data_IF_417010908395
#
_entry.id   IF_417010908395
#
_cell.length_a   1.000
_cell.length_b   1.000
_cell.length_c   1.000
_cell.angle_alpha   90.00
_cell.angle_beta   90.00
_cell.angle_gamma   90.00
#
_symmetry.space_group_name_H-M   'P 1'
#
loop_
_entity.id
_entity.type
_entity.pdbx_description
1 polymer ?
#
# COMPACT_ATOMS: atom_id res chain seq x y z
N UNK A 1 16.65 -6.23 1.26
CA UNK A 1 15.43 -6.26 1.74
C UNK A 1 14.30 -5.62 1.77
N UNK A 2 14.57 -4.57 2.39
CA UNK A 2 13.98 -3.56 3.10
C UNK A 2 13.24 -2.74 1.99
N UNK A 3 14.76 -2.43 1.05
CA UNK A 3 14.40 -1.05 0.11
C UNK A 3 13.69 -1.79 -0.77
N UNK A 4 13.53 -2.72 -1.36
CA UNK A 4 12.60 -3.82 -2.05
C UNK A 4 11.03 -3.58 -1.51
N UNK A 5 10.51 -3.91 -0.26
CA UNK A 5 9.50 -3.59 0.50
C UNK A 5 9.30 -2.47 -0.04
N UNK A 6 10.27 -1.53 0.49
CA UNK A 6 9.37 0.14 0.09
C UNK A 6 9.09 0.52 -1.02
N UNK A 7 10.65 -0.06 -2.07
CA UNK A 7 9.31 0.02 -3.45
C UNK A 7 8.66 -0.31 -3.78
N UNK A 8 8.06 -1.28 -3.30
CA UNK A 8 6.36 -2.38 -3.32
C UNK A 8 5.66 -1.44 -2.85
N UNK A 9 5.83 -0.53 -1.76
CA UNK A 9 4.93 0.11 -0.96
C UNK A 9 4.61 1.65 -1.70
N UNK A 10 5.65 2.15 -2.49
CA UNK A 10 5.33 3.23 -3.71
C UNK A 10 4.56 2.95 -4.62
N UNK A 11 4.85 1.87 -5.66
CA UNK A 11 4.72 1.12 -6.31
C UNK A 11 3.12 0.95 -6.24
N UNK A 12 2.83 0.61 -4.71
CA UNK A 12 1.38 -0.14 -4.40
C UNK A 12 0.43 1.19 -4.20
N UNK A 13 0.77 1.94 -3.86
CA UNK A 13 0.41 3.49 -3.38
C UNK A 13 -0.16 4.49 -4.74
N UNK A 14 1.18 4.33 -5.70
CA UNK A 14 0.14 5.06 -7.23
C UNK A 14 -0.35 4.03 -7.49
N UNK A 15 -0.58 2.77 -7.73
CA UNK A 15 -1.75 1.86 -8.38
C UNK A 15 -2.61 1.78 -7.94
N UNK A 16 -2.42 2.16 -6.11
CA UNK A 16 -4.23 2.50 -5.14
C UNK A 16 -4.56 3.69 -5.67
N UNK A 17 -3.84 4.80 -5.78
CA UNK A 17 -4.49 6.39 -6.31
C UNK A 17 -4.60 6.26 -8.01
N UNK A 18 -4.44 4.95 -8.81
CA UNK A 18 -4.82 5.07 -10.22
C UNK A 18 -6.01 4.63 -10.19
N UNK A 19 -5.96 3.23 -9.57
CA UNK A 19 -7.40 2.45 -9.42
C UNK A 19 -8.73 3.57 -8.65
N UNK A 20 -8.04 3.89 -7.83
CA UNK A 20 -8.91 4.79 -6.77
C UNK A 20 -10.02 6.53 -7.41
N UNK A 21 -9.39 6.66 -8.46
CA UNK A 21 -9.48 7.34 -9.63
C UNK A 21 -10.25 6.82 -10.54
N UNK A 22 -10.01 5.64 -11.03
CA UNK A 22 -11.13 5.08 -12.00
C UNK A 22 -12.34 4.44 -11.17
N UNK A 23 -11.91 4.26 -10.08
CA UNK A 23 -13.82 3.77 -9.66
C UNK A 23 -14.38 5.60 -9.72
N UNK A 24 -13.84 6.10 -9.32
CA UNK A 24 -14.61 7.85 -8.90
C UNK A 24 -15.14 8.10 -10.21
N UNK A 25 -14.12 8.01 -11.08
CA UNK A 25 -14.62 8.43 -13.01
C UNK A 25 -15.52 7.23 -13.85
N UNK A 26 -15.60 5.79 -13.07
CA UNK A 26 -16.76 4.82 -13.72
C UNK A 26 -17.89 5.47 -13.91
N UNK A 27 -18.29 5.22 -14.98
CA UNK A 27 -20.02 5.89 -15.15
C UNK A 27 -20.80 4.89 -15.43
N UNK A 28 -20.33 3.46 -15.23
CA UNK A 28 -21.07 2.10 -15.67
C UNK A 28 -20.60 1.37 -13.90
N UNK A 29 -22.09 0.80 -13.72
CA UNK A 29 -21.87 -0.46 -12.53
C UNK A 29 -20.86 -1.53 -12.67
N UNK A 30 -20.70 -1.79 -14.10
CA UNK A 30 -20.02 -3.27 -14.00
C UNK A 30 -18.12 -2.72 -14.07
N UNK A 31 -17.86 -1.61 -14.36
CA UNK A 31 -16.77 -1.14 -14.53
C UNK A 31 -16.26 -1.01 -12.72
N UNK A 32 -17.34 -0.34 -12.54
CA UNK A 32 -17.08 0.35 -10.97
C UNK A 32 -17.05 -0.61 -9.74
N UNK A 33 -17.85 -1.79 -9.88
CA UNK A 33 -17.70 -3.24 -9.27
C UNK A 33 -16.64 -3.79 -9.89
N UNK A 34 -15.38 -3.58 -10.58
CA UNK A 34 -14.97 -4.14 -11.11
C UNK A 34 -13.07 -4.01 -10.68
N UNK A 35 -13.46 -2.30 -10.50
CA UNK A 35 -12.35 -1.54 -9.79
C UNK A 35 -12.73 -1.14 -8.11
N UNK A 36 -13.85 -1.13 -7.74
CA UNK A 36 -13.56 -1.46 -6.32
C UNK A 36 -13.58 -2.76 -6.10
N UNK A 37 -13.24 -4.24 -7.14
CA UNK A 37 -12.83 -5.30 -6.38
C UNK A 37 -11.09 -5.11 -6.31
N UNK A 38 -10.85 -4.84 -7.42
CA UNK A 38 -9.07 -4.46 -8.32
C UNK A 38 -8.67 -3.29 -6.83
N UNK A 39 -9.07 -2.34 -6.28
CA UNK A 39 -8.98 -1.51 -5.18
C UNK A 39 -8.66 -2.48 -4.01
N UNK A 40 -9.71 -3.12 -3.27
CA UNK A 40 -9.91 -3.89 -2.65
C UNK A 40 -9.10 -4.84 -2.22
N UNK A 41 -8.12 -5.49 -3.29
CA UNK A 41 -6.75 -6.49 -3.62
C UNK A 41 -5.43 -5.63 -3.07
N UNK A 42 -5.81 -3.93 -4.03
CA UNK A 42 -4.14 -3.17 -3.56
C UNK A 42 -4.66 -2.80 -2.09
N UNK A 43 -5.49 -2.94 -1.63
CA UNK A 43 -5.62 -2.37 0.36
C UNK A 43 -5.36 -3.31 0.81
N UNK A 44 -5.43 -4.76 0.59
CA UNK A 44 -4.83 -5.95 1.00
C UNK A 44 -3.09 -6.35 0.81
N UNK A 45 -2.79 -6.16 -0.27
CA UNK A 45 -1.60 -5.83 -0.44
C UNK A 45 -0.42 -4.70 0.29
N UNK A 46 -0.60 -3.86 0.43
CA UNK A 46 -0.37 -2.71 1.24
C UNK A 46 -0.43 -3.25 2.96
N UNK A 47 -1.42 -3.21 3.13
CA UNK A 47 -1.44 -4.09 4.28
C UNK A 47 -0.20 -4.97 5.22
N UNK A 48 -0.53 -5.84 3.81
CA UNK A 48 0.34 -7.20 4.29
C UNK A 48 2.43 -6.47 4.04
N UNK A 49 2.53 -5.47 3.21
CA UNK A 49 4.07 -4.43 3.31
C UNK A 49 3.63 -3.78 4.63
N UNK A 50 2.68 -3.13 4.99
CA UNK A 50 3.00 -2.88 6.81
C UNK A 50 3.03 -3.34 7.58
N UNK A 51 2.77 -4.84 7.56
CA UNK A 51 2.27 -5.68 8.95
C UNK A 51 4.37 -6.22 8.44
N UNK A 52 4.57 -6.39 7.53
CA UNK A 52 6.28 -6.62 7.09
C UNK A 52 6.91 -5.43 7.81
N UNK A 53 6.66 -4.07 7.43
CA UNK A 53 7.18 -3.13 8.27
C UNK A 53 7.42 -3.08 9.64
N UNK A 54 6.21 -3.20 9.98
CA UNK A 54 5.77 -3.00 11.36
C UNK A 54 6.73 -4.56 12.52
N UNK A 55 6.91 -5.91 11.56
CA UNK A 55 7.89 -6.78 12.12
C UNK A 55 9.21 -5.85 11.97
N UNK A 56 10.00 -5.44 10.93
CA UNK A 56 11.39 -4.91 11.20
C UNK A 56 11.18 -3.65 12.08
N UNK A 57 10.22 -3.27 12.52
CA UNK A 57 10.35 -2.19 13.68
C UNK A 57 10.34 -2.80 14.99
N UNK A 58 9.72 -3.46 15.00
CA UNK A 58 9.53 -4.57 16.24
C UNK A 58 11.43 -4.86 16.23
N UNK A 59 11.89 -5.42 15.38
CA UNK A 59 13.15 -6.39 15.27
C UNK A 59 14.21 -5.20 15.97
N UNK A 60 15.30 -5.68 16.87
CA UNK A 60 16.13 -4.73 17.33
C UNK A 60 17.42 -4.62 16.47
N UNK A 61 17.39 -5.55 15.12
CA UNK A 61 18.64 -5.24 13.96
C UNK A 61 18.55 -4.20 13.47
N UNK A 62 17.58 -2.76 13.37
CA UNK A 62 17.81 -1.79 12.91
C UNK A 62 18.15 -0.75 13.64
N UNK A 63 18.99 -0.07 13.25
CA UNK A 63 19.65 1.18 14.23
C UNK A 63 18.64 2.45 14.22
N UNK A 64 18.26 2.62 12.83
CA UNK A 64 17.65 3.76 12.33
C UNK A 64 16.28 3.43 11.49
N UNK A 65 15.13 3.27 12.40
CA UNK A 65 13.45 3.30 11.78
C UNK A 65 12.72 4.13 10.86
N UNK A 66 13.47 5.72 11.15
CA UNK A 66 12.73 6.52 10.41
C UNK A 66 11.80 6.45 9.75
N UNK A 67 12.77 5.94 7.78
CA UNK A 67 12.08 5.42 7.22
C UNK A 67 10.87 4.67 6.95
N UNK A 68 11.07 3.42 7.82
CA UNK A 68 10.03 2.55 8.08
C UNK A 68 8.95 3.02 8.81
N UNK A 69 8.79 3.70 9.64
CA UNK A 69 7.63 4.79 10.26
C UNK A 69 6.96 5.53 9.15
N UNK A 70 7.49 6.51 8.50
CA UNK A 70 7.33 7.13 7.42
C UNK A 70 5.97 6.07 6.46
N UNK A 71 7.05 5.07 5.84
CA UNK A 71 6.51 4.31 4.48
C UNK A 71 5.39 3.49 5.34
N UNK A 72 5.48 2.95 6.68
CA UNK A 72 3.98 2.88 7.28
C UNK A 72 2.74 3.77 7.73
N UNK A 73 3.34 4.83 8.03
CA UNK A 73 2.11 5.81 7.68
C UNK A 73 1.58 5.74 6.50
N UNK A 74 2.64 6.20 5.41
CA UNK A 74 1.85 6.26 4.09
C UNK A 74 0.74 5.25 3.55
N UNK A 75 0.66 4.04 4.06
CA UNK A 75 -0.31 2.55 4.01
C UNK A 75 -1.36 2.83 5.09
N UNK A 76 -1.14 3.54 5.99
CA UNK A 76 -2.65 4.03 6.91
C UNK A 76 -3.30 5.30 6.91
N UNK A 77 -2.67 5.98 6.09
CA UNK A 77 -3.31 7.44 5.14
C UNK A 77 -3.78 7.05 3.96
#
# INVERSE_FOLDING_TARGET
EIDRCLKKVTEGVDTFEDIWQKVHNATNSNQKEKYEADLKKEIKKLQRLRDQIKSWIASGEIKDKSTLLDYRKLIET
#
